data_IF_899181339305
#
_entry.id   IF_899181339305
#
_cell.length_a   1.000
_cell.length_b   1.000
_cell.length_c   1.000
_cell.angle_alpha   90.00
_cell.angle_beta   90.00
_cell.angle_gamma   90.00
#
_symmetry.space_group_name_H-M   'P 1'
#
loop_
_entity.id
_entity.type
_entity.pdbx_description
1 polymer ?
#
# COMPACT_ATOMS: atom_id res chain seq x y z
N UNK A 1 27.58 8.56 2.11
CA UNK A 1 25.86 8.58 1.89
C UNK A 1 25.43 9.12 1.13
N UNK A 2 25.89 8.40 -0.82
CA UNK A 2 25.19 8.24 -1.62
C UNK A 2 24.37 6.92 -1.89
N UNK A 3 24.93 6.03 -1.33
CA UNK A 3 24.17 4.75 -1.74
C UNK A 3 23.04 4.98 -0.63
N UNK A 4 22.31 5.64 0.50
CA UNK A 4 21.15 5.94 0.77
C UNK A 4 20.26 6.41 -0.15
N UNK A 5 20.81 7.45 -1.28
CA UNK A 5 19.48 8.46 -1.74
C UNK A 5 19.55 7.57 -2.92
N UNK A 6 20.25 6.48 -3.56
CA UNK A 6 20.08 5.85 -4.59
C UNK A 6 19.25 4.73 -4.18
N UNK A 7 19.29 4.56 -2.87
CA UNK A 7 17.83 3.00 -1.99
C UNK A 7 16.82 3.64 -2.44
N UNK A 8 16.90 4.88 -1.56
CA UNK A 8 15.24 5.52 -1.93
C UNK A 8 14.96 6.31 -3.24
N UNK A 9 15.70 6.58 -3.76
CA UNK A 9 15.47 6.57 -4.99
C UNK A 9 14.75 5.10 -6.06
N UNK A 10 14.85 4.29 -5.79
CA UNK A 10 14.58 3.07 -6.01
C UNK A 10 13.11 2.30 -5.67
N UNK A 11 13.17 2.95 -4.49
CA UNK A 11 12.20 2.37 -3.42
C UNK A 11 10.98 3.32 -3.41
N UNK A 12 11.16 4.75 -3.52
CA UNK A 12 9.92 5.94 -3.75
C UNK A 12 9.07 5.40 -4.59
N UNK A 13 9.19 5.38 -5.78
CA UNK A 13 7.61 4.75 -6.67
C UNK A 13 6.95 3.59 -5.57
N UNK A 14 7.40 2.31 -4.73
CA UNK A 14 6.97 1.52 -4.41
C UNK A 14 6.50 2.04 -2.98
N UNK A 15 6.98 3.05 -1.95
CA UNK A 15 6.52 3.28 -0.94
C UNK A 15 4.84 4.26 -1.38
N UNK A 16 5.43 5.03 -2.67
CA UNK A 16 4.25 5.81 -3.32
C UNK A 16 2.98 4.93 -3.87
N UNK A 17 3.38 4.22 -3.96
CA UNK A 17 2.04 3.25 -5.06
C UNK A 17 1.40 2.39 -3.32
N UNK A 18 2.21 1.92 -2.34
CA UNK A 18 1.73 1.65 -1.11
C UNK A 18 0.91 2.34 -0.34
N UNK A 19 1.35 3.53 -0.53
CA UNK A 19 0.62 4.76 -0.01
C UNK A 19 -0.54 5.38 -0.61
N UNK A 20 -0.87 4.72 -2.06
CA UNK A 20 -1.90 5.27 -2.68
C UNK A 20 -2.99 4.52 -2.16
N UNK A 21 -2.39 3.38 -2.84
CA UNK A 21 -3.44 1.74 -2.34
C UNK A 21 -4.01 1.84 -0.76
N UNK A 22 -2.97 2.10 0.17
CA UNK A 22 -3.49 1.50 1.73
C UNK A 22 -4.68 2.94 2.08
N UNK A 23 -5.77 2.28 3.24
CA UNK A 23 -7.00 1.88 3.17
C UNK A 23 -6.81 3.65 4.49
N UNK A 24 -7.34 4.53 3.80
CA UNK A 24 -7.20 5.90 5.15
C UNK A 24 -8.68 5.74 5.75
N UNK A 25 -8.58 5.19 7.21
CA UNK A 25 -9.58 5.44 7.95
C UNK A 25 -10.10 6.72 8.42
N UNK A 26 -9.23 7.52 8.24
CA UNK A 26 -9.73 9.23 8.08
C UNK A 26 -10.41 9.88 7.26
N UNK A 27 -10.99 9.18 5.77
CA UNK A 27 -11.45 9.73 5.18
C UNK A 27 -12.42 8.04 4.60
N UNK A 28 -11.95 7.21 4.76
CA UNK A 28 -12.93 6.13 5.15
C UNK A 28 -12.73 4.99 3.43
N UNK A 29 -11.81 5.52 2.63
CA UNK A 29 -11.44 5.77 1.45
C UNK A 29 -9.67 5.21 1.29
N UNK A 30 -9.37 4.42 0.26
CA UNK A 30 -8.31 5.46 -0.32
C UNK A 30 -7.80 6.13 -1.23
N UNK A 31 -6.28 6.76 -1.27
CA UNK A 31 -6.33 7.91 -1.64
C UNK A 31 -6.24 7.28 -3.60
N UNK A 32 -6.58 6.61 -3.73
CA UNK A 32 -6.55 5.94 -5.00
C UNK A 32 -7.68 6.26 -5.74
N UNK A 33 -8.52 5.83 -4.84
CA UNK A 33 -10.27 6.09 -5.23
C UNK A 33 -10.85 7.27 -5.46
N UNK A 34 -10.04 8.03 -4.25
CA UNK A 34 -10.06 9.30 -4.62
C UNK A 34 -10.22 10.16 -5.60
N UNK A 35 -8.71 9.75 -6.43
CA UNK A 35 -8.59 10.89 -7.80
C UNK A 35 -9.07 9.67 -8.67
N UNK A 36 -9.46 8.67 -8.85
CA UNK A 36 -9.57 8.04 -10.04
C UNK A 36 -11.32 7.46 -10.15
N UNK A 37 -11.62 7.39 -9.00
CA UNK A 37 -13.10 6.99 -8.70
C UNK A 37 -13.38 5.51 -8.83
N UNK A 38 -12.25 4.53 -8.85
CA UNK A 38 -12.01 3.22 -9.14
C UNK A 38 -11.46 2.76 -7.51
N UNK A 39 -12.43 1.96 -7.29
CA UNK A 39 -11.95 0.89 -5.89
C UNK A 39 -11.31 0.10 -6.21
N UNK A 40 -9.46 0.05 -5.89
CA UNK A 40 -8.74 -1.08 -5.98
C UNK A 40 -8.34 -1.61 -5.00
N UNK A 41 -9.66 -2.63 -5.26
CA UNK A 41 -9.81 -3.92 -3.56
C UNK A 41 -8.22 -4.43 -4.22
N UNK A 42 -7.14 -4.24 -3.72
CA UNK A 42 -6.25 -5.07 -3.20
C UNK A 42 -7.14 -6.12 -2.31
N UNK A 43 -7.15 -7.51 -3.06
CA UNK A 43 -7.19 -8.65 -2.84
C UNK A 43 -6.65 -8.59 -0.76
N UNK A 44 -7.49 -8.90 0.23
CA UNK A 44 -7.54 -8.71 1.48
C UNK A 44 -6.38 -9.80 1.93
N UNK A 45 -5.77 -10.62 1.43
CA UNK A 45 -4.11 -11.25 1.64
C UNK A 45 -3.23 -10.43 1.39
N UNK A 46 -3.27 -9.40 1.18
CA UNK A 46 -2.54 -8.81 0.46
C UNK A 46 -2.06 -7.44 1.95
N UNK A 47 -3.37 -6.59 2.08
CA UNK A 47 -3.37 -5.79 3.38
C UNK A 47 -3.39 -6.40 4.71
N UNK A 48 -4.34 -7.92 4.75
CA UNK A 48 -3.53 -8.43 6.28
C UNK A 48 -2.37 -9.69 5.75
N UNK A 49 -1.61 -9.40 6.01
CA UNK A 49 -0.64 -10.90 6.07
C UNK A 49 -0.79 -12.04 5.65
N UNK A 50 -0.13 -13.10 5.29
CA UNK A 50 -1.24 -14.57 4.80
C UNK A 50 -1.74 -14.68 6.20
N UNK A 51 -3.49 -14.56 6.39
CA UNK A 51 -4.41 -15.54 7.65
C UNK A 51 -4.05 -16.47 7.28
N UNK A 52 -2.66 -16.99 7.52
CA UNK A 52 -1.93 -18.33 7.37
C UNK A 52 -1.44 -18.63 8.76
N UNK A 53 -1.60 -18.48 10.04
CA UNK A 53 -1.65 -19.44 10.91
C UNK A 53 -3.29 -19.88 11.58
N UNK A 54 -2.93 -21.48 10.70
CA UNK A 54 -3.70 -22.52 10.89
C UNK A 54 -4.28 -22.22 12.26
N UNK A 55 -5.53 -22.06 12.94
CA UNK A 55 -5.96 -22.83 14.24
C UNK A 55 -5.88 -24.33 14.41
N UNK A 56 -4.66 -24.74 14.72
CA UNK A 56 -4.66 -25.77 15.32
C UNK A 56 -4.13 -25.70 16.84
#
# INVERSE_FOLDING_TARGET
>A
MVETSRYWSEKFPFVLWAYRMSFRSSIGATSYFLVYGIEVILPIEVEMGPLRVVLE
#
